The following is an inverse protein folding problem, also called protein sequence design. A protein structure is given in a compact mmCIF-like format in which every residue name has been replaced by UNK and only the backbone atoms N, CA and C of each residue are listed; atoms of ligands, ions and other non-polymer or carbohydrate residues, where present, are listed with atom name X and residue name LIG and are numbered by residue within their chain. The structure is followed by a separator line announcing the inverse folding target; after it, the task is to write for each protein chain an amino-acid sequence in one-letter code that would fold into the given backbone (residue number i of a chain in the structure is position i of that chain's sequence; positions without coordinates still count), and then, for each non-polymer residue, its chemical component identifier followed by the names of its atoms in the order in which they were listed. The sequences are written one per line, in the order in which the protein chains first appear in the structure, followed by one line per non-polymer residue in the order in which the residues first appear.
data_IF_324036425751
#
_entry.id   IF_324036425751
#
_cell.length_a   1.000
_cell.length_b   1.000
_cell.length_c   1.000
_cell.angle_alpha   90.00
_cell.angle_beta   90.00
_cell.angle_gamma   90.00
#
_symmetry.space_group_name_H-M   'P 1'
#
loop_
_entity.id
_entity.type
_entity.pdbx_description
1 polymer ?
#
# COMPACT_ATOMS: atom_id res chain seq x y z
N UNK A 1 -1.92 -6.24 -11.10
CA UNK A 1 -1.42 -5.65 -9.91
C UNK A 1 -0.92 -6.67 -8.36
N UNK A 2 -0.31 -6.55 -7.97
CA UNK A 2 0.59 -7.41 -6.80
C UNK A 2 0.34 -6.29 -5.52
N UNK A 3 0.33 -6.91 -4.61
CA UNK A 3 -0.02 -5.74 -3.13
C UNK A 3 1.71 -6.36 -2.00
N UNK A 4 2.15 -5.27 -1.82
CA UNK A 4 3.21 -5.96 -0.04
C UNK A 4 2.15 -5.58 1.06
N UNK A 5 1.46 -6.62 1.31
CA UNK A 5 0.47 -5.99 2.38
C UNK A 5 1.41 -6.81 4.06
N UNK A 6 2.33 -5.10 4.79
CA UNK A 6 2.79 -4.80 5.73
C UNK A 6 1.92 -5.13 7.09
N UNK A 7 2.08 -6.07 7.99
CA UNK A 7 1.08 -5.80 9.07
C UNK A 7 2.10 -6.40 10.10
N UNK A 8 1.63 -6.41 11.87
CA UNK A 8 2.41 -6.28 12.82
C UNK A 8 1.38 -7.82 13.55
N UNK A 9 2.34 -8.78 14.05
CA UNK A 9 1.96 -9.85 14.84
C UNK A 9 1.73 -9.17 16.13
N UNK A 10 0.92 -8.63 17.15
CA UNK A 10 0.68 -7.99 18.41
C UNK A 10 0.44 -9.06 19.73
N UNK A 11 1.24 -9.44 20.60
CA UNK A 11 0.86 -9.74 21.79
C UNK A 11 -0.21 -9.45 22.54
N UNK A 12 -1.04 -9.97 22.94
CA UNK A 12 -2.11 -9.23 24.30
C UNK A 12 -1.50 -8.93 25.43
N UNK A 13 -1.59 -7.97 26.06
CA UNK A 13 -1.09 -7.65 28.19
C UNK A 13 -2.19 -8.01 28.37
N UNK A 14 -2.02 -8.23 30.25
CA UNK A 14 -2.54 -8.26 31.14
C UNK A 14 -4.15 -8.02 31.15
N UNK A 15 -4.34 -7.28 30.46
CA UNK A 15 -5.78 -6.76 29.96
C UNK A 15 -6.48 -7.32 29.08
N UNK A 16 -5.85 -7.76 28.10
CA UNK A 16 -6.31 -7.74 26.96
C UNK A 16 -6.34 -7.33 26.07
N UNK A 17 -5.02 -6.38 25.94
CA UNK A 17 -5.22 -4.88 24.73
C UNK A 17 -4.02 -5.51 24.09
N UNK A 18 -4.11 -5.39 22.33
CA UNK A 18 -2.85 -5.38 21.87
C UNK A 18 -1.84 -4.82 22.07
N UNK A 19 -0.50 -5.47 22.53
CA UNK A 19 0.36 -4.76 23.06
C UNK A 19 2.04 -4.79 22.07
N UNK A 20 3.15 -4.88 22.68
CA UNK A 20 4.16 -4.72 21.70
C UNK A 20 3.99 -5.98 20.77
N UNK A 21 4.74 -6.02 19.62
CA UNK A 21 5.26 -6.92 18.82
C UNK A 21 6.47 -8.37 18.98
N UNK A 22 6.09 -9.41 18.54
CA UNK A 22 6.53 -10.58 18.86
C UNK A 22 8.59 -10.45 18.15
N UNK A 23 8.52 -9.70 17.75
CA UNK A 23 10.33 -9.17 16.90
C UNK A 23 10.80 -8.05 17.61
N UNK A 24 12.30 -7.81 17.82
CA UNK A 24 12.71 -7.36 17.32
C UNK A 24 12.70 -5.75 16.15
N UNK A 25 12.75 -4.60 16.71
CA UNK A 25 12.86 -3.38 15.89
C UNK A 25 14.13 -4.06 14.87
N UNK A 26 14.29 -3.98 13.75
CA UNK A 26 15.52 -4.03 12.70
C UNK A 26 15.00 -5.15 11.95
N UNK A 27 14.85 -4.48 10.64
CA UNK A 27 14.35 -5.09 9.26
C UNK A 27 15.33 -6.09 8.85
N UNK A 28 14.61 -6.98 8.08
CA UNK A 28 15.74 -8.43 7.46
C UNK A 28 16.51 -9.60 8.48
N UNK A 29 15.79 -9.53 9.59
CA UNK A 29 16.48 -10.56 10.52
C UNK A 29 16.01 -11.89 10.63
N UNK A 30 16.76 -12.72 9.97
CA UNK A 30 16.30 -14.51 10.00
C UNK A 30 15.84 -14.60 11.48
N UNK A 31 16.49 -14.75 12.53
CA UNK A 31 15.60 -15.05 13.92
C UNK A 31 14.75 -14.40 13.78
N UNK A 32 14.57 -13.21 13.81
CA UNK A 32 13.52 -12.47 14.21
C UNK A 32 11.84 -13.19 13.81
N UNK A 33 12.70 -13.20 12.29
CA UNK A 33 11.69 -13.84 11.19
C UNK A 33 11.26 -15.13 11.83
N UNK A 34 11.57 -16.18 11.66
CA UNK A 34 11.69 -17.25 12.33
C UNK A 34 11.54 -17.70 13.70
N UNK A 35 11.10 -16.56 14.72
CA UNK A 35 10.47 -16.40 15.74
C UNK A 35 9.01 -16.70 15.84
N UNK A 36 8.65 -16.31 14.46
CA UNK A 36 7.28 -15.87 13.92
C UNK A 36 6.81 -17.29 13.25
N UNK A 37 7.52 -18.28 12.88
CA UNK A 37 7.63 -19.31 11.98
C UNK A 37 6.42 -20.14 11.92
N UNK A 38 5.77 -20.55 13.42
CA UNK A 38 4.97 -21.51 13.32
C UNK A 38 3.06 -20.74 13.17
N UNK A 39 3.42 -19.01 13.38
CA UNK A 39 2.23 -18.36 12.69
C UNK A 39 2.38 -17.96 10.86
N UNK A 40 3.38 -17.87 10.59
CA UNK A 40 2.84 -17.44 9.19
C UNK A 40 3.06 -18.94 8.32
N UNK A 41 4.08 -20.02 8.50
CA UNK A 41 3.68 -21.07 7.68
C UNK A 41 1.84 -21.99 8.36
N UNK A 42 1.39 -21.70 9.38
CA UNK A 42 -0.06 -21.30 9.59
C UNK A 42 -0.72 -20.54 8.21
N UNK A 43 -0.31 -19.20 8.19
CA UNK A 43 -0.72 -18.20 7.42
C UNK A 43 -0.58 -19.20 5.76
N UNK A 44 0.41 -19.51 5.36
CA UNK A 44 0.61 -19.81 3.94
C UNK A 44 0.19 -21.29 3.56
N UNK A 45 -0.03 -22.15 4.82
CA UNK A 45 -0.99 -23.15 4.80
C UNK A 45 -2.72 -22.96 4.44
N UNK A 46 -3.14 -22.23 5.30
CA UNK A 46 -4.16 -21.65 4.85
C UNK A 46 -4.25 -21.29 3.32
N UNK A 47 -3.43 -19.89 2.83
CA UNK A 47 -3.43 -19.44 1.60
C UNK A 47 -3.53 -20.04 0.79
N UNK A 48 -2.59 -21.00 0.68
CA UNK A 48 -2.58 -21.95 -0.44
C UNK A 48 -3.80 -22.67 -0.75
N UNK A 49 -4.55 -23.23 0.46
CA UNK A 49 -6.05 -23.91 0.50
C UNK A 49 -7.57 -22.87 -0.10
N UNK A 50 -6.92 -21.29 0.19
CA UNK A 50 -7.40 -20.70 -0.81
C UNK A 50 -7.27 -20.35 -1.60
N UNK A 51 -6.28 -20.99 -2.87
CA UNK A 51 -5.79 -20.56 -3.89
C UNK A 51 -4.46 -19.20 -4.06
N UNK A 52 -4.32 -18.86 -2.67
CA UNK A 52 -3.46 -17.66 -2.85
C UNK A 52 -1.94 -18.55 -2.99
N UNK A 53 -1.11 -18.12 -3.98
CA UNK A 53 0.30 -18.42 -3.98
C UNK A 53 1.04 -17.15 -3.58
N UNK A 54 1.31 -17.77 -1.87
CA UNK A 54 2.33 -17.23 -1.35
C UNK A 54 3.94 -17.23 -1.50
N UNK A 55 4.96 -16.28 -2.31
CA UNK A 55 6.29 -16.46 -3.26
C UNK A 55 7.01 -15.78 -1.83
N UNK A 56 7.20 -14.60 -1.04
CA UNK A 56 8.20 -14.18 -0.79
C UNK A 56 7.82 -13.55 0.99
N UNK A 57 8.32 -13.84 2.00
CA UNK A 57 7.80 -13.43 2.99
C UNK A 57 9.43 -12.32 3.80
N UNK A 58 9.12 -10.78 4.27
CA UNK A 58 10.46 -10.08 4.71
C UNK A 58 9.85 -9.89 6.34
N UNK A 59 10.69 -9.92 7.50
CA UNK A 59 10.29 -9.61 8.50
C UNK A 59 11.19 -8.09 8.46
N UNK A 60 10.21 -7.00 8.55
CA UNK A 60 10.01 -5.74 8.36
C UNK A 60 10.82 -5.30 9.93
N UNK A 61 10.43 -3.62 10.10
CA UNK A 61 11.38 -2.73 10.51
C UNK A 61 10.53 -2.47 12.15
N UNK A 62 9.18 -2.54 12.20
CA UNK A 62 8.63 -2.45 13.67
C UNK A 62 8.87 -3.95 14.05
N UNK A 63 8.22 -4.34 15.12
CA UNK A 63 8.16 -4.90 16.60
C UNK A 63 6.89 -5.92 15.87
N UNK A 64 7.17 -7.49 15.46
CA UNK A 64 6.36 -7.77 14.98
C UNK A 64 6.18 -7.71 13.58
N UNK A 65 6.53 -7.08 13.10
CA UNK A 65 6.09 -6.63 11.61
C UNK A 65 6.73 -7.80 10.31
N UNK A 66 6.04 -8.27 9.65
CA UNK A 66 6.16 -8.95 8.52
C UNK A 66 5.16 -8.46 6.94
N UNK A 67 6.19 -8.85 6.61
CA UNK A 67 5.40 -8.40 4.79
C UNK A 67 5.32 -9.97 4.71
N UNK A 68 3.96 -10.51 3.95
CA UNK A 68 3.93 -12.14 3.23
C UNK A 68 3.56 -11.76 2.06
N UNK A 69 3.69 -11.54 0.81
CA UNK A 69 3.64 -11.54 -0.33
C UNK A 69 3.06 -12.61 -0.97
N UNK A 70 2.28 -12.58 -2.21
CA UNK A 70 1.26 -13.70 -2.46
C UNK A 70 1.66 -13.19 -4.43
N UNK A 71 1.09 -13.93 -5.40
CA UNK A 71 1.77 -13.52 -6.51
C UNK A 71 0.98 -12.85 -6.62
N UNK A 72 1.01 -11.63 -8.13
CA UNK A 72 0.16 -10.28 -8.69
C UNK A 72 -1.32 -11.40 -9.29
N UNK A 73 -1.74 -10.75 -9.90
CA UNK A 73 -3.15 -11.16 -10.72
C UNK A 73 -3.97 -9.82 -11.01
N UNK A 74 -4.83 -9.80 -12.02
CA UNK A 74 -5.60 -8.52 -12.52
C UNK A 74 -6.08 -7.54 -11.03
N UNK A 75 -6.48 -6.62 -11.45
CA UNK A 75 -6.53 -5.92 -10.53
C UNK A 75 -7.82 -6.41 -9.34
N UNK A 76 -8.73 -7.03 -9.57
CA UNK A 76 -9.93 -7.19 -9.21
C UNK A 76 -9.79 -8.61 -8.06
N UNK A 77 -9.18 -9.63 -8.92
CA UNK A 77 -8.73 -10.87 -8.51
C UNK A 77 -7.51 -10.64 -7.23
N UNK A 78 -6.65 -9.51 -7.65
CA UNK A 78 -5.43 -8.95 -6.43
C UNK A 78 -6.34 -8.51 -5.52
N UNK A 79 -7.31 -7.86 -5.31
CA UNK A 79 -8.47 -7.22 -4.34
C UNK A 79 -9.00 -8.21 -3.65
N UNK A 80 -9.36 -9.23 -4.20
CA UNK A 80 -10.22 -10.31 -3.45
C UNK A 80 -8.75 -11.40 -2.56
N UNK A 81 -7.93 -11.43 -3.00
CA UNK A 81 -6.99 -11.97 -2.44
C UNK A 81 -6.15 -11.50 -1.45
N UNK A 82 -5.73 -9.81 -1.30
CA UNK A 82 -5.24 -9.33 0.22
C UNK A 82 -6.96 -9.37 0.65
N UNK A 83 -7.90 -9.03 0.59
CA UNK A 83 -8.93 -9.13 1.45
C UNK A 83 -9.11 -10.54 2.08
N UNK A 84 -8.79 -11.65 1.21
CA UNK A 84 -8.97 -13.41 1.92
C UNK A 84 -7.67 -13.39 2.74
N UNK A 85 -6.60 -12.84 2.43
CA UNK A 85 -5.29 -13.08 3.11
C UNK A 85 -5.07 -12.28 4.62
N UNK A 86 -5.87 -11.09 4.98
CA UNK A 86 -6.80 -10.59 6.05
C UNK A 86 -7.33 -10.99 6.43
N UNK A 87 -8.03 -11.96 6.35
CA UNK A 87 -9.26 -12.71 6.72
C UNK A 87 -8.18 -13.89 7.62
N UNK A 88 -7.33 -14.52 6.72
CA UNK A 88 -6.43 -15.54 6.80
C UNK A 88 -5.83 -15.20 8.27
N UNK A 89 -5.01 -14.24 8.11
CA UNK A 89 -4.01 -13.57 9.57
C UNK A 89 -4.84 -13.00 10.74
N UNK A 90 -5.75 -12.53 10.64
CA UNK A 90 -7.07 -12.13 11.61
C UNK A 90 -7.32 -13.96 12.40
N UNK A 91 -7.93 -15.47 11.08
CA UNK A 91 -8.07 -16.53 11.60
C UNK A 91 -6.79 -16.87 12.75
N UNK A 92 -5.79 -16.82 12.03
CA UNK A 92 -4.27 -18.20 12.35
C UNK A 92 -3.71 -17.07 13.87
N UNK A 93 -4.19 -15.68 13.69
CA UNK A 93 -4.00 -14.36 14.84
C UNK A 93 -5.14 -15.62 16.23
N UNK A 94 -5.79 -15.66 15.91
CA UNK A 94 -7.17 -16.29 17.35
C UNK A 94 -6.47 -17.60 17.52
N UNK A 95 -5.88 -18.33 16.45
CA UNK A 95 -5.21 -20.13 16.96
C UNK A 95 -4.16 -19.63 17.44
N UNK A 96 -3.71 -18.84 17.35
CA UNK A 96 -2.10 -18.58 18.38
C UNK A 96 -2.33 -17.77 19.54
N UNK A 97 -3.54 -17.24 19.74
CA UNK A 97 -3.71 -16.09 21.08
C UNK A 97 -2.98 -15.14 20.95
N UNK A 98 -3.01 -14.59 19.82
CA UNK A 98 -2.32 -13.29 19.24
C UNK A 98 -3.06 -12.44 18.51
N UNK A 99 -2.71 -11.19 18.25
CA UNK A 99 -3.62 -10.33 17.56
C UNK A 99 -2.75 -10.18 16.06
N UNK A 100 -4.02 -9.92 14.89
CA UNK A 100 -3.20 -9.47 13.57
C UNK A 100 -3.41 -7.92 13.52
N UNK A 101 -2.55 -7.06 13.45
CA UNK A 101 -2.47 -5.63 13.20
C UNK A 101 -2.71 -4.91 11.77
N UNK A 102 -3.86 -4.60 11.47
CA UNK A 102 -3.50 -4.17 9.96
C UNK A 102 -3.28 -2.47 9.92
N UNK A 103 -3.34 -1.66 10.80
CA UNK A 103 -3.47 -0.42 11.33
C UNK A 103 -2.14 0.17 10.91
N UNK A 104 -2.44 1.36 10.11
CA UNK A 104 -1.09 2.29 9.21
C UNK A 104 -0.34 2.04 10.85
N UNK A 105 -0.34 3.01 11.66
CA UNK A 105 0.96 3.04 12.74
C UNK A 105 0.57 2.75 14.13
N UNK A 106 0.11 1.46 14.90
CA UNK A 106 -0.35 1.10 15.72
C UNK A 106 0.73 1.91 17.12
N UNK A 107 2.17 1.71 16.78
CA UNK A 107 3.06 2.48 17.81
C UNK A 107 3.76 3.62 17.34
N UNK A 108 4.27 4.48 17.96
CA UNK A 108 4.91 5.91 17.86
C UNK A 108 6.60 5.07 17.68
N UNK A 109 7.43 5.98 17.13
CA UNK A 109 8.64 5.89 17.12
C UNK A 109 9.09 4.63 16.19
N UNK A 110 8.54 3.76 16.02
CA UNK A 110 8.99 2.35 14.72
C UNK A 110 8.46 2.85 13.52
N UNK A 111 8.24 2.17 12.39
CA UNK A 111 8.26 2.02 10.97
C UNK A 111 6.67 1.42 11.15
N UNK A 112 5.88 2.36 10.11
CA UNK A 112 4.23 2.04 9.90
C UNK A 112 4.59 0.96 9.14
N UNK A 113 3.01 0.41 8.73
CA UNK A 113 2.58 -1.08 7.89
C UNK A 113 2.00 0.09 6.25
N UNK A 114 2.73 -0.06 5.55
CA UNK A 114 2.76 0.10 3.98
C UNK A 114 1.64 -1.82 3.41
N UNK A 115 1.24 -1.13 2.24
CA UNK A 115 0.85 -1.94 1.01
C UNK A 115 0.76 -1.77 0.35
N UNK A 116 2.28 -1.28 -0.50
CA UNK A 116 2.75 -1.01 -2.07
C UNK A 116 1.90 -1.61 -2.56
N UNK A 117 1.44 -1.01 -4.10
CA UNK A 117 0.84 -1.50 -4.96
C UNK A 117 1.67 -1.83 -6.15
N UNK A 118 2.26 -2.66 -6.55
CA UNK A 118 2.92 -2.95 -8.08
C UNK A 118 2.28 -3.34 -9.10
N UNK A 119 2.24 -2.35 -10.10
CA UNK A 119 0.89 -2.18 -11.18
C UNK A 119 2.22 -2.57 -12.63
N UNK A 120 1.41 -3.13 -13.53
CA UNK A 120 1.55 -2.83 -14.91
C UNK A 120 0.46 -2.55 -15.62
N UNK A 121 0.48 -1.78 -17.00
CA UNK A 121 -0.41 -1.70 -17.39
C UNK A 121 -0.09 -2.47 -18.74
N UNK A 122 -0.92 -2.96 -19.42
CA UNK A 122 -0.82 -3.59 -20.88
C UNK A 122 -1.85 -3.19 -22.31
N UNK A 123 -1.31 -3.03 -23.23
CA UNK A 123 -1.63 -2.65 -24.25
C UNK A 123 -2.17 -4.03 -25.31
N UNK A 124 -3.65 -4.58 -25.82
CA UNK A 124 -3.96 -5.13 -26.09
C UNK A 124 -3.54 -6.36 -25.58
N UNK A 125 -3.67 -7.71 -26.33
CA UNK A 125 -2.68 -9.08 -26.25
C UNK A 125 -4.52 -10.28 -25.27
N UNK A 126 -4.53 -11.01 -25.77
CA UNK A 126 -5.68 -12.18 -24.86
C UNK A 126 -4.73 -12.37 -23.66
N UNK A 127 -5.86 -12.41 -22.77
CA UNK A 127 -5.28 -13.09 -21.20
C UNK A 127 -4.41 -14.56 -21.40
N UNK A 128 -3.68 -14.63 -21.57
CA UNK A 128 -2.37 -16.01 -21.31
C UNK A 128 -2.46 -16.56 -19.51
N UNK A 129 -2.64 -17.77 -19.32
CA UNK A 129 -2.66 -18.25 -18.36
C UNK A 129 -1.46 -19.60 -18.68
N UNK A 130 -0.24 -18.86 -17.78
CA UNK A 130 0.87 -19.70 -17.76
C UNK A 130 1.34 -20.74 -16.67
N UNK A 131 0.76 -22.02 -16.84
CA UNK A 131 1.16 -22.62 -15.41
C UNK A 131 2.40 -22.63 -14.71
N UNK A 132 2.14 -22.30 -13.31
CA UNK A 132 3.36 -21.80 -12.35
C UNK A 132 4.63 -23.39 -12.50
N UNK A 133 4.80 -23.65 -13.15
CA UNK A 133 5.89 -24.68 -13.16
C UNK A 133 5.47 -26.06 -12.49
N UNK A 134 6.21 -27.52 -12.70
CA UNK A 134 5.52 -27.89 -12.15
C UNK A 134 6.38 -28.17 -10.63
N UNK A 135 5.29 -27.83 -9.85
CA UNK A 135 5.70 -28.02 -8.38
C UNK A 135 5.45 -29.52 -7.79
N UNK A 136 6.27 -30.24 -8.07
CA UNK A 136 5.64 -31.92 -7.67
C UNK A 136 4.98 -32.06 -6.22
N UNK A 137 5.29 -31.14 -5.56
CA UNK A 137 4.04 -30.81 -4.47
C UNK A 137 2.50 -30.54 -5.01
N UNK A 138 1.86 -30.83 -6.10
CA UNK A 138 0.56 -30.89 -5.90
C UNK A 138 0.16 -31.45 -5.63
N UNK A 139 -0.71 -31.08 -4.16
CA UNK A 139 -1.76 -31.83 -3.51
C UNK A 139 -3.18 -32.39 -4.13
N UNK A 140 -3.19 -33.60 -4.27
CA UNK A 140 -4.70 -34.25 -5.06
C UNK A 140 -5.58 -33.38 -4.73
N UNK A 141 -6.30 -32.80 -5.96
CA UNK A 141 -7.35 -31.80 -5.77
C UNK A 141 -7.27 -30.16 -5.42
N UNK A 142 -5.80 -29.98 -5.48
CA UNK A 142 -5.57 -28.40 -5.82
C UNK A 142 -5.68 -28.30 -7.44
N UNK A 143 -5.94 -26.98 -7.48
CA UNK A 143 -6.13 -26.67 -8.94
C UNK A 143 -4.60 -26.12 -9.37
N UNK A 144 -4.58 -26.40 -10.37
CA UNK A 144 -3.47 -26.28 -11.67
C UNK A 144 -3.23 -24.69 -10.95
N UNK A 145 -2.06 -24.15 -10.00
CA UNK A 145 -1.53 -22.65 -10.37
C UNK A 145 -1.18 -22.27 -11.57
N UNK A 146 -1.95 -21.48 -11.89
CA UNK A 146 -1.55 -20.80 -13.43
C UNK A 146 -1.00 -19.25 -12.99
N UNK A 147 -0.22 -18.76 -13.37
CA UNK A 147 -0.03 -17.36 -13.34
C UNK A 147 -0.89 -16.28 -14.71
N UNK A 148 -1.74 -15.61 -14.12
CA UNK A 148 -2.31 -14.83 -15.42
C UNK A 148 -1.45 -14.16 -15.53
N UNK A 149 -0.51 -14.00 -17.40
CA UNK A 149 -0.06 -12.82 -17.97
C UNK A 149 -1.35 -12.44 -18.88
N UNK A 150 -1.18 -11.05 -19.02
CA UNK A 150 -1.67 -10.65 -20.11
C UNK A 150 -0.62 -10.47 -21.29
N UNK A 151 -1.31 -11.75 -22.22
CA UNK A 151 -0.59 -11.12 -23.86
C UNK A 151 -0.72 -9.55 -23.71
N UNK A 152 0.24 -9.48 -24.61
CA UNK A 152 0.37 -8.25 -25.55
C UNK A 152 1.78 -7.01 -24.78
N UNK A 153 1.37 -5.96 -25.25
CA UNK A 153 2.40 -4.99 -25.02
C UNK A 153 2.35 -4.17 -23.74
N UNK A 154 3.77 -4.32 -22.17
CA UNK A 154 3.64 -3.98 -21.49
C UNK A 154 4.08 -2.49 -21.60
N UNK A 155 3.54 -1.52 -20.99
CA UNK A 155 3.72 -0.49 -21.48
C UNK A 155 4.62 0.62 -20.42
N UNK A 156 5.35 -0.10 -19.46
CA UNK A 156 6.47 0.01 -18.69
C UNK A 156 7.74 -0.85 -18.56
N UNK A 157 7.66 -1.47 -19.89
CA UNK A 157 8.96 -1.77 -20.61
C UNK A 157 9.52 -0.97 -21.23
N UNK A 158 10.80 -0.69 -21.03
CA UNK A 158 11.56 0.23 -22.25
C UNK A 158 11.47 -0.05 -23.76
N UNK A 159 11.24 0.93 -24.15
CA UNK A 159 10.93 0.75 -26.12
C UNK A 159 12.56 1.82 -26.55
N UNK A 160 13.31 1.96 -25.77
CA UNK A 160 14.43 3.42 -26.36
C UNK A 160 16.12 2.80 -25.53
N UNK A 161 16.58 3.83 -25.67
CA UNK A 161 18.48 3.52 -25.26
C UNK A 161 17.94 3.27 -23.87
N UNK A 162 17.33 3.84 -22.75
CA UNK A 162 17.33 3.93 -21.41
C UNK A 162 16.94 2.61 -20.71
N UNK A 163 17.36 1.49 -20.64
CA UNK A 163 16.96 0.91 -19.82
C UNK A 163 15.92 0.74 -18.81
N UNK A 164 15.79 1.85 -18.11
CA UNK A 164 14.72 2.14 -17.01
C UNK A 164 13.45 2.92 -17.47
N UNK A 165 13.36 3.47 -18.43
CA UNK A 165 12.46 4.59 -18.74
C UNK A 165 11.12 4.14 -19.28
N UNK A 166 10.10 3.56 -19.05
CA UNK A 166 8.33 3.56 -19.45
C UNK A 166 8.43 4.00 -20.61
N UNK A 167 8.03 3.23 -21.85
CA UNK A 167 7.27 3.96 -23.17
C UNK A 167 6.32 4.64 -22.70
N UNK A 168 6.22 5.69 -24.01
CA UNK A 168 5.24 6.86 -23.82
C UNK A 168 3.77 6.85 -22.67
N UNK A 169 3.29 5.70 -23.44
CA UNK A 169 2.18 5.23 -22.51
C UNK A 169 2.47 5.40 -21.08
N UNK A 170 3.15 4.57 -20.79
CA UNK A 170 3.76 4.31 -19.29
C UNK A 170 4.11 5.54 -18.37
N UNK A 171 4.51 6.19 -18.84
CA UNK A 171 5.18 7.75 -18.41
C UNK A 171 3.74 8.85 -18.68
N UNK A 172 2.92 8.94 -19.96
CA UNK A 172 1.40 9.56 -19.45
C UNK A 172 0.57 8.25 -18.50
N UNK A 173 1.01 7.22 -18.22
CA UNK A 173 0.34 7.05 -16.73
C UNK A 173 0.46 7.28 -15.68
N UNK A 174 2.01 7.44 -15.49
CA UNK A 174 2.57 8.19 -14.06
C UNK A 174 2.36 9.43 -14.15
N UNK A 175 2.03 10.26 -15.37
CA UNK A 175 1.51 11.22 -14.96
C UNK A 175 0.31 11.89 -14.49
N UNK A 176 -1.10 11.25 -14.79
CA UNK A 176 -2.01 10.85 -14.30
C UNK A 176 -2.02 10.75 -12.83
N UNK A 177 -1.17 9.49 -12.40
CA UNK A 177 -1.14 9.35 -11.01
C UNK A 177 -0.51 10.21 -10.14
N UNK A 178 0.49 10.81 -10.72
CA UNK A 178 0.83 12.18 -10.42
C UNK A 178 0.23 13.18 -10.15
N UNK A 179 -0.55 13.88 -11.14
CA UNK A 179 -1.40 14.76 -10.97
C UNK A 179 -2.71 14.41 -10.24
N UNK A 180 -3.32 13.13 -10.34
CA UNK A 180 -4.24 13.34 -8.92
C UNK A 180 -3.95 12.28 -7.70
N UNK A 181 -2.19 12.64 -7.43
CA UNK A 181 -1.67 12.05 -6.53
C UNK A 181 -2.27 12.45 -4.76
N UNK A 182 -2.64 13.35 -4.76
CA UNK A 182 -3.40 14.45 -3.28
C UNK A 182 -5.06 13.67 -3.41
N UNK A 183 -5.49 13.63 -4.18
CA UNK A 183 -6.71 13.19 -4.02
C UNK A 183 -6.96 11.12 -3.92
N UNK A 184 -6.20 10.67 -4.70
CA UNK A 184 -5.90 9.35 -4.30
C UNK A 184 -5.09 9.07 -3.03
N UNK A 185 -4.53 10.00 -2.37
CA UNK A 185 -4.20 9.52 -0.95
C UNK A 185 -5.50 9.84 -0.02
N UNK A 186 -6.93 10.38 -0.20
CA UNK A 186 -7.64 10.21 0.64
C UNK A 186 -7.96 8.56 0.77
N UNK A 187 -8.05 7.34 -0.63
CA UNK A 187 -8.13 5.97 -0.58
C UNK A 187 -7.01 5.12 -0.19
N UNK A 188 -5.99 5.84 -0.03
CA UNK A 188 -4.66 5.36 0.03
C UNK A 188 -4.27 4.83 1.61
N UNK A 189 -4.90 6.07 2.15
CA UNK A 189 -4.14 6.59 2.99
C UNK A 189 -5.96 7.12 4.04
N UNK A 190 -6.53 5.63 4.13
CA UNK A 190 -7.83 6.19 4.41
C UNK A 190 -8.52 6.45 5.70
N UNK A 191 -7.49 6.32 7.00
CA UNK A 191 -7.66 6.28 8.04
C UNK A 191 -7.10 7.38 8.78
N UNK A 192 -7.65 8.32 9.90
CA UNK A 192 -6.69 9.62 10.69
C UNK A 192 -5.50 8.98 11.03
N UNK A 193 -5.68 7.28 11.19
CA UNK A 193 -4.44 6.95 11.80
C UNK A 193 -3.24 6.74 10.69
N UNK A 194 -4.00 6.89 9.30
CA UNK A 194 -2.71 6.64 8.37
C UNK A 194 -1.63 7.89 8.22
N UNK A 195 -2.27 9.02 8.29
CA UNK A 195 -1.54 10.27 8.42
C UNK A 195 -0.46 10.31 9.53
N UNK A 196 -0.50 9.39 10.74
CA UNK A 196 0.74 9.22 11.64
C UNK A 196 1.95 8.69 10.84
N UNK A 197 1.53 7.91 9.67
CA UNK A 197 2.96 7.12 9.21
C UNK A 197 3.26 8.49 8.51
N UNK A 198 2.92 9.24 7.66
CA UNK A 198 3.62 10.44 7.16
C UNK A 198 3.89 11.64 8.01
N UNK A 199 3.29 11.78 9.47
CA UNK A 199 3.87 12.68 9.90
C UNK A 199 5.57 11.92 10.69
N UNK A 200 5.75 10.60 11.17
CA UNK A 200 6.80 10.39 11.71
C UNK A 200 8.01 10.25 10.58
N UNK A 201 8.47 10.85 10.02
CA UNK A 201 9.58 11.21 9.11
C UNK A 201 10.76 9.96 9.38
N UNK A 202 11.51 9.61 8.08
CA UNK A 202 12.30 8.75 8.39
C UNK A 202 12.56 7.52 8.15
N UNK A 203 11.09 6.96 7.91
CA UNK A 203 10.62 5.62 8.01
C UNK A 203 10.36 5.64 6.46
N UNK A 204 10.61 5.32 5.78
CA UNK A 204 10.67 5.76 4.04
C UNK A 204 9.03 5.68 3.69
N UNK A 205 8.42 6.38 5.04
CA UNK A 205 7.17 6.75 4.16
C UNK A 205 7.11 7.86 3.00
N UNK A 206 6.44 7.77 2.08
CA UNK A 206 6.37 8.70 0.73
C UNK A 206 5.04 9.82 1.78
N UNK A 207 5.51 11.03 1.42
CA UNK A 207 5.44 12.64 1.67
C UNK A 207 5.12 13.67 0.63
N UNK A 208 5.53 12.89 -0.36
CA UNK A 208 5.89 13.71 -1.72
C UNK A 208 4.99 13.19 -2.73
N UNK A 209 4.07 14.27 -3.60
CA UNK A 209 3.65 14.03 -4.44
C UNK A 209 4.40 14.29 -5.77
N UNK A 210 5.28 12.59 -5.89
CA UNK A 210 6.37 12.81 -7.38
C UNK A 210 6.54 11.79 -7.36
N UNK A 211 7.44 11.46 -8.60
CA UNK A 211 7.79 9.81 -9.02
C UNK A 211 9.69 9.96 -9.22
N UNK A 212 9.63 8.69 -9.01
CA UNK A 212 11.89 8.53 -9.31
C UNK A 212 11.85 7.18 -9.69
N UNK A 213 13.07 6.84 -9.90
CA UNK A 213 13.41 4.89 -9.99
C UNK A 213 14.17 5.22 -9.00
N UNK A 214 14.24 3.92 -8.39
CA UNK A 214 14.39 3.32 -7.38
C UNK A 214 14.42 4.20 -6.19
N UNK A 215 13.45 5.00 -6.43
CA UNK A 215 13.37 6.15 -5.04
C UNK A 215 12.25 5.94 -4.28
N UNK A 216 12.76 5.65 -3.03
CA UNK A 216 11.42 5.16 -1.86
C UNK A 216 10.70 6.68 -1.06
N UNK A 217 11.32 7.81 -1.40
CA UNK A 217 10.69 8.91 -0.85
C UNK A 217 9.75 9.47 -1.51
N UNK A 218 9.69 8.96 -2.80
CA UNK A 218 8.32 9.27 -3.77
C UNK A 218 7.69 8.36 -3.79
N UNK A 219 6.11 9.34 -4.50
CA UNK A 219 4.59 8.44 -4.09
C UNK A 219 4.50 7.36 -5.31
N UNK A 220 5.36 7.70 -5.79
CA UNK A 220 5.71 6.38 -7.44
C UNK A 220 7.09 5.99 -7.33
N UNK A 221 7.41 4.69 -7.61
CA UNK A 221 8.57 4.54 -7.67
C UNK A 221 8.48 3.55 -8.93
N UNK A 222 9.56 3.71 -10.00
CA UNK A 222 9.88 2.65 -10.82
C UNK A 222 10.97 1.86 -10.31
N UNK A 223 10.00 0.80 -9.94
CA UNK A 223 11.50 0.14 -9.00
C UNK A 223 11.99 -1.29 -10.19
N UNK A 224 11.17 -1.24 -11.03
CA UNK A 224 12.09 -2.47 -12.38
C UNK A 224 11.31 -2.14 -13.21
N UNK A 225 11.77 -2.34 -14.36
CA UNK A 225 11.09 -2.13 -15.96
C UNK A 225 10.39 -3.10 -16.27
N UNK A 226 8.98 -3.04 -16.62
CA UNK A 226 7.90 -3.64 -16.52
C UNK A 226 6.98 -3.06 -15.63
N UNK A 227 7.21 -2.39 -14.56
CA UNK A 227 6.27 -1.73 -13.31
C UNK A 227 6.57 -0.44 -12.88
N UNK A 228 5.72 -0.09 -11.76
CA UNK A 228 5.93 1.18 -10.85
C UNK A 228 5.14 0.56 -9.56
N UNK A 229 5.67 1.13 -8.91
CA UNK A 229 5.16 0.98 -7.29
C UNK A 229 4.38 1.92 -7.16
N UNK A 230 3.01 2.04 -6.19
CA UNK A 230 2.07 3.27 -5.98
C UNK A 230 2.75 2.70 -4.38
N UNK A 231 3.50 4.26 -3.48
CA UNK A 231 3.72 3.72 -2.26
C UNK A 231 2.84 4.81 -1.15
N UNK A 232 2.00 5.10 -1.98
CA UNK A 232 1.10 6.54 -0.71
C UNK A 232 -0.15 5.78 -0.34
N UNK A 233 0.06 4.31 -0.16
CA UNK A 233 -0.98 3.33 0.43
C UNK A 233 -0.73 2.88 1.79
N UNK A 234 -1.62 2.34 2.77
CA UNK A 234 -1.17 1.46 3.99
C UNK A 234 -1.81 0.38 3.89
N UNK A 235 -2.03 -0.36 4.95
CA UNK A 235 -2.78 -1.95 5.23
C UNK A 235 -3.80 -1.91 5.27
N UNK A 236 -4.63 -0.22 5.82
CA UNK A 236 -6.04 -0.12 5.92
C UNK A 236 -7.03 0.09 5.06
N UNK A 237 -6.12 -0.13 4.00
CA UNK A 237 -6.44 0.70 2.92
C UNK A 237 -7.52 -0.43 2.25
N UNK A 238 -9.07 0.20 1.32
CA UNK A 238 -9.85 -0.65 0.57
C UNK A 238 -9.14 -0.97 -0.85
N UNK A 239 -8.81 -2.37 -1.47
CA UNK A 239 -8.00 -2.37 -2.34
C UNK A 239 -8.89 -2.16 -3.79
N UNK A 240 -10.50 -2.50 -3.15
CA UNK A 240 -11.08 -2.45 -4.85
C UNK A 240 -10.97 -0.73 -5.00
N UNK A 241 -11.26 0.10 -3.78
CA UNK A 241 -11.37 1.18 -4.79
C UNK A 241 -9.69 1.82 -4.88
N UNK A 242 -8.74 1.35 -4.06
CA UNK A 242 -7.44 1.94 -4.41
C UNK A 242 -7.49 0.98 -6.29
N UNK A 243 -7.69 0.06 -6.47
CA UNK A 243 -7.32 -0.79 -7.86
C UNK A 243 -8.07 0.46 -8.90
N UNK A 244 -9.18 0.76 -8.72
CA UNK A 244 -10.43 1.39 -9.83
C UNK A 244 -9.85 2.81 -9.07
N UNK A 245 -9.08 3.50 -8.48
CA UNK A 245 -9.30 5.01 -8.68
C UNK A 245 -7.49 5.11 -9.30
N UNK A 246 -6.34 4.13 -9.27
CA UNK A 246 -5.36 4.52 -9.92
C UNK A 246 -5.15 4.24 -11.33
N UNK A 247 -6.21 3.09 -12.00
CA UNK A 247 -7.17 2.75 -13.07
C UNK A 247 -7.48 4.21 -13.65
N UNK A 248 -8.26 4.94 -12.95
CA UNK A 248 -9.08 6.19 -13.10
C UNK A 248 -7.70 7.29 -13.35
N UNK A 249 -6.82 7.07 -12.68
CA UNK A 249 -5.65 8.25 -12.85
C UNK A 249 -4.92 8.20 -13.97
N UNK A 250 -4.58 6.24 -14.06
CA UNK A 250 -3.64 6.16 -15.31
C UNK A 250 -4.41 6.40 -16.65
N UNK A 251 -5.76 6.19 -16.59
CA UNK A 251 -6.62 6.81 -17.61
C UNK A 251 -6.56 8.50 -18.37
N UNK A 252 -6.90 8.74 -17.40
CA UNK A 252 -6.90 10.09 -17.54
C UNK A 252 -5.41 10.99 -17.99
N UNK A 253 -4.25 10.24 -17.61
CA UNK A 253 -3.11 10.58 -17.92
C UNK A 253 -2.79 9.96 -19.24
N UNK A 254 -3.01 9.13 -19.75
CA UNK A 254 -2.94 8.20 -21.14
C UNK A 254 -3.93 9.16 -22.07
N UNK A 255 -5.05 9.86 -21.97
CA UNK A 255 -6.33 10.54 -22.53
C UNK A 255 -5.83 11.74 -22.93
N UNK A 256 -4.84 12.16 -21.82
CA UNK A 256 -4.87 13.75 -21.89
C UNK A 256 -2.97 13.83 -22.14
N UNK A 257 -2.68 13.17 -22.56
CA UNK A 257 -1.36 12.83 -22.29
C UNK A 257 -0.39 13.21 -21.53
N UNK A 258 -0.34 13.49 -20.56
CA UNK A 258 -0.10 14.23 -19.23
C UNK A 258 1.40 13.82 -19.32
N UNK A 259 2.26 14.89 -18.94
CA UNK A 259 3.55 14.78 -18.74
C UNK A 259 3.83 14.66 -16.82
N UNK A 260 4.69 13.51 -16.35
CA UNK A 260 4.69 13.44 -15.27
C UNK A 260 5.73 14.42 -14.79
N UNK A 261 6.41 14.74 -15.60
CA UNK A 261 7.84 15.63 -15.56
C UNK A 261 9.17 15.04 -15.14
N UNK A 262 10.17 15.15 -14.64
CA UNK A 262 11.96 14.40 -14.99
C UNK A 262 11.10 13.39 -13.34
N UNK A 263 11.77 12.69 -13.08
CA UNK A 263 12.02 11.83 -12.02
C UNK A 263 12.60 12.36 -11.27
N UNK A 264 12.60 12.31 -9.55
CA UNK A 264 12.79 12.78 -8.43
C UNK A 264 14.15 11.71 -8.44
N UNK A 265 15.40 12.03 -8.24
CA UNK A 265 16.79 11.41 -8.04
C UNK A 265 17.53 12.00 -7.09
N UNK A 266 16.62 13.26 -5.95
CA UNK A 266 16.59 12.83 -4.42
C UNK A 266 16.27 11.99 -3.64
N UNK A 267 16.67 12.01 -2.51
CA UNK A 267 16.37 11.97 -0.96
C UNK A 267 15.32 13.08 -1.03
N UNK A 268 14.32 13.43 -0.64
CA UNK A 268 13.24 13.99 -0.63
C UNK A 268 13.12 14.41 0.63
N UNK A 269 13.93 13.77 1.85
CA UNK A 269 13.81 13.91 2.68
C UNK A 269 15.14 15.34 3.27
N UNK A 270 16.24 14.87 2.77
CA UNK A 270 17.52 15.66 2.73
C UNK A 270 17.08 17.54 1.68
N UNK A 271 16.32 17.08 0.69
CA UNK A 271 15.62 18.28 0.13
C UNK A 271 14.87 18.86 0.69
N UNK A 272 14.20 18.50 1.57
CA UNK A 272 13.46 19.73 2.69
C UNK A 272 14.50 20.07 3.56
N UNK A 273 15.24 19.55 4.00
CA UNK A 273 16.13 19.83 5.15
C UNK A 273 17.21 21.10 4.67
N UNK A 274 17.05 20.83 3.12
CA UNK A 274 18.13 22.04 2.49
C UNK A 274 17.14 23.18 1.49
N UNK A 275 16.15 23.17 2.30
CA UNK A 275 14.82 24.16 2.00
C UNK A 275 14.90 24.37 0.91
N UNK A 276 14.72 23.17 0.03
CA UNK A 276 14.31 23.23 -1.36
C UNK A 276 12.28 23.10 -1.65
N UNK A 277 11.76 23.67 -2.35
CA UNK A 277 9.90 23.40 -2.78
C UNK A 277 10.26 22.05 -3.19
N UNK A 278 9.18 21.24 -2.93
CA UNK A 278 8.67 19.92 -2.56
C UNK A 278 6.39 20.39 -2.99
N UNK A 279 6.56 19.21 -3.58
CA UNK A 279 4.84 19.05 -3.84
C UNK A 279 4.65 18.21 -2.22
N UNK A 280 3.93 18.26 -1.41
CA UNK A 280 3.72 17.32 -0.23
C UNK A 280 2.01 17.15 -0.38
N UNK A 281 1.97 15.64 0.34
CA UNK A 281 0.65 14.72 -0.21
C UNK A 281 0.41 15.98 0.75
N UNK A 282 -0.90 15.54 1.18
CA UNK A 282 -2.15 15.83 2.21
C UNK A 282 -1.11 15.54 3.58
N UNK A 283 -1.60 15.91 4.20
CA UNK A 283 -1.31 15.64 5.80
C UNK A 283 -2.24 15.08 6.68
N UNK A 284 -3.47 15.27 6.92
CA UNK A 284 -4.67 14.67 7.15
C UNK A 284 -5.33 14.00 6.48
N UNK A 285 -6.37 13.36 7.04
CA UNK A 285 -7.38 12.90 6.33
C UNK A 285 -8.45 14.13 5.57
N UNK A 286 -8.39 15.28 6.72
CA UNK A 286 -9.70 16.48 6.09
C UNK A 286 -8.96 16.95 4.74
N UNK A 287 -7.77 17.25 4.97
CA UNK A 287 -7.08 17.99 3.67
C UNK A 287 -7.14 17.08 2.42
N UNK A 288 -6.93 15.49 3.02
CA UNK A 288 -7.17 14.62 1.27
C UNK A 288 -8.48 14.61 0.98
N UNK A 289 -9.13 14.80 2.01
CA UNK A 289 -10.83 14.47 1.42
C UNK A 289 -11.08 15.90 0.61
N UNK A 290 -10.68 16.80 0.92
CA UNK A 290 -10.87 18.38 0.10
C UNK A 290 -10.42 18.00 -0.73
N UNK A 291 -8.96 17.59 -1.42
CA UNK A 291 -8.26 16.99 -2.33
C UNK A 291 -9.50 15.93 -3.31
N UNK A 292 -9.93 15.01 -2.54
CA UNK A 292 -10.68 14.18 -3.65
C UNK A 292 -11.99 15.05 -3.70
N UNK A 293 -12.36 15.95 -3.19
CA UNK A 293 -13.75 16.60 -3.32
C UNK A 293 -13.80 18.03 -4.52
N UNK A 294 -12.02 17.88 -4.49
CA UNK A 294 -11.89 18.90 -5.91
C UNK A 294 -11.37 17.90 -7.34
N UNK A 295 -11.52 16.75 -6.88
CA UNK A 295 -10.72 15.89 -8.34
C UNK A 295 -12.17 14.93 -8.95
N UNK A 296 -12.64 15.40 -10.10
CA UNK A 296 -13.99 14.97 -10.79
C UNK A 296 -13.17 13.52 -11.52
N UNK A 297 -11.91 12.95 -11.63
CA UNK A 297 -11.39 12.05 -12.27
C UNK A 297 -11.40 10.66 -11.29
N UNK A 298 -10.64 11.27 -9.97
CA UNK A 298 -10.78 10.07 -8.89
C UNK A 298 -12.27 9.93 -8.28
N UNK A 299 -13.32 11.13 -7.97
CA UNK A 299 -14.54 10.72 -8.08
C UNK A 299 -15.54 9.67 -8.89
N UNK A 300 -15.27 9.92 -10.14
CA UNK A 300 -15.65 8.86 -11.81
C UNK A 300 -15.32 7.34 -11.07
N UNK A 301 -13.64 7.37 -10.35
CA UNK A 301 -13.64 5.96 -10.20
C UNK A 301 -14.50 4.82 -9.10
N UNK A 302 -14.87 5.93 -8.71
CA UNK A 302 -15.48 5.61 -7.76
C UNK A 302 -17.25 5.27 -8.24
N UNK A 303 -17.86 4.27 -8.63
CA UNK A 303 -18.83 4.51 -9.87
C UNK A 303 -20.07 4.11 -8.64
N UNK A 304 -21.40 5.03 -8.95
CA UNK A 304 -22.49 5.25 -8.53
C UNK A 304 -22.71 5.56 -7.15
N UNK A 305 -23.19 5.69 -6.22
CA UNK A 305 -23.04 6.15 -4.90
C UNK A 305 -21.91 6.38 -3.72
N UNK A 306 -20.93 5.05 -4.63
CA UNK A 306 -19.65 4.58 -3.60
C UNK A 306 -18.60 6.07 -3.39
N UNK A 307 -18.65 6.74 -3.94
CA UNK A 307 -17.97 8.04 -3.80
C UNK A 307 -18.83 9.22 -2.49
N UNK A 308 -20.04 9.58 -2.66
CA UNK A 308 -21.21 10.28 -1.68
C UNK A 308 -20.70 9.54 -0.56
N UNK A 309 -21.36 8.19 -0.78
CA UNK A 309 -20.93 7.04 0.87
C UNK A 309 -19.36 7.21 1.68
N UNK A 310 -18.46 6.75 0.50
CA UNK A 310 -17.23 7.33 1.28
C UNK A 310 -16.98 8.51 1.95
N UNK A 311 -16.94 9.39 0.71
CA UNK A 311 -16.69 11.02 1.31
C UNK A 311 -17.18 11.15 2.79
N UNK A 312 -19.09 10.68 3.01
CA UNK A 312 -19.43 11.03 3.92
C UNK A 312 -19.08 10.12 5.18
N UNK A 313 -19.17 9.30 4.85
CA UNK A 313 -18.31 7.91 6.26
C UNK A 313 -16.91 8.92 6.57
N UNK A 314 -15.89 8.71 5.57
CA UNK A 314 -14.70 9.42 5.82
C UNK A 314 -14.33 10.74 6.89
N UNK A 315 -15.81 11.66 6.24
CA UNK A 315 -15.85 13.19 6.70
C UNK A 315 -16.65 13.42 8.52
N UNK A 316 -17.37 12.09 8.68
CA UNK A 316 -17.92 11.52 9.97
C UNK A 316 -16.59 11.38 10.79
N UNK A 317 -15.79 10.22 10.22
CA UNK A 317 -14.65 9.87 10.72
C UNK A 317 -13.44 11.08 11.39
N UNK A 318 -13.32 11.97 10.29
CA UNK A 318 -12.33 13.26 10.51
C UNK A 318 -13.18 13.94 11.84
N UNK A 319 -14.09 13.95 11.39
CA UNK A 319 -15.00 15.33 12.67
C UNK A 319 -15.32 14.86 13.75
N UNK A 320 -15.19 13.10 13.96
CA UNK A 320 -15.12 12.48 15.08
C UNK A 320 -14.45 12.87 16.17
N UNK A 321 -12.84 12.37 14.96
CA UNK A 321 -11.49 12.75 15.33
C UNK A 321 -11.00 13.83 16.23
N UNK A 322 -11.65 15.41 15.59
CA UNK A 322 -11.37 16.71 15.59
C UNK A 322 -12.07 17.04 16.94
N UNK A 323 -13.07 16.44 17.26
CA UNK A 323 -14.32 16.86 18.30
C UNK A 323 -13.49 15.74 19.70
N UNK A 324 -12.56 15.33 19.71
CA UNK A 324 -12.20 14.39 20.34
C UNK A 324 -10.87 14.69 21.48
N UNK A 325 -10.87 14.96 22.43
CA UNK A 325 -10.24 15.77 23.33
C UNK A 325 -9.41 14.14 23.55
N UNK A 326 -8.29 14.38 23.88
CA UNK A 326 -7.24 12.93 24.16
C UNK A 326 -6.37 13.52 25.01
N UNK A 327 -5.82 12.16 26.10
CA UNK A 327 -4.87 12.47 26.67
C UNK A 327 -3.72 13.26 26.55
N UNK A 328 -2.94 13.19 25.59
CA UNK A 328 -2.29 14.19 25.02
C UNK A 328 -2.86 15.88 25.10
N UNK A 329 -3.75 15.93 24.97
CA UNK A 329 -4.30 17.49 25.32
C UNK A 329 -4.33 17.83 27.01
N UNK A 330 -4.64 16.83 27.44
CA UNK A 330 -5.44 16.90 28.65
C UNK A 330 -3.75 17.06 29.20
N UNK A 331 -2.60 16.55 29.05
CA UNK A 331 -1.33 16.29 29.79
C UNK A 331 -0.59 17.75 29.21
N UNK A 332 -1.02 17.91 28.13
CA UNK A 332 0.08 19.52 27.18
C UNK A 332 -0.28 21.04 27.99
N UNK A 333 -2.11 20.35 28.09
CA UNK A 333 -2.76 21.73 28.28
C UNK A 333 -3.74 22.03 29.69
N UNK A 334 -3.53 21.17 30.23
CA UNK A 334 -4.36 21.27 31.46
C UNK A 334 -4.01 21.99 32.38
N UNK A 335 -2.86 22.25 32.93
CA UNK A 335 -2.03 22.86 34.03
C UNK A 335 -1.47 24.25 33.13
N UNK A 336 -1.80 24.34 31.69
CA UNK A 336 -1.15 25.81 30.93
C UNK A 336 -1.51 26.92 31.59
N UNK A 337 -1.03 27.93 32.34
CA UNK A 337 -1.38 29.17 31.96
C UNK A 337 -1.13 30.05 30.69
N UNK A 338 -1.97 30.92 30.62
CA UNK A 338 -1.55 31.23 29.32
C UNK A 338 -1.11 33.00 29.61
#
# INVERSE_FOLDING_TARGET
MGTEPEMMWLKFDENGKPKDGYSKPYCYHIDQFESLRPVYMKVIEYARLMGLDMIQGDHEDAPGQLELNFTFDDVLRNADRLTTYRQICAQVAREFGIFACFMSKPFMGVSASGCHHNMSLWRGGEDVFIPMGNDPKNLPGMQENYMHVKGGENTFMPDGDDPQMPQKAGLEAIGGIVHHLRALTAIGCSTVNSYRRLWDTGFWAPVFADWGFQNRTTGLRVSAPGRFEYRSVDSMVNPYLMGSTILAAADDGIDNKLDPGPPEERNIYQAMEEGKQVKKLPMSLGESLEALSNDPVIQKGMPGEMYRLYHEYKSDEWARFMSTVTDWDNDTYMECLP
#
